data_IF_642420163080
#
_entry.id   IF_642420163080
#
_cell.length_a   1.000
_cell.length_b   1.000
_cell.length_c   1.000
_cell.angle_alpha   90.00
_cell.angle_beta   90.00
_cell.angle_gamma   90.00
#
_symmetry.space_group_name_H-M   'P 1'
#
loop_
_entity.id
_entity.type
_entity.pdbx_description
1 polymer ?
#
# COMPACT_ATOMS: atom_id res chain seq x y z
N UNK A 1 -47.85 -93.31 -13.79
CA UNK A 1 -48.36 -92.59 -12.60
C UNK A 1 -47.36 -91.58 -12.35
N UNK A 2 -47.44 -90.71 -12.54
CA UNK A 2 -46.45 -89.45 -12.43
C UNK A 2 -45.49 -88.81 -11.38
N UNK A 3 -44.26 -88.76 -11.02
CA UNK A 3 -43.62 -88.01 -10.02
C UNK A 3 -43.61 -87.04 -10.08
N UNK A 4 -43.19 -85.87 -10.15
CA UNK A 4 -42.98 -84.39 -10.14
C UNK A 4 -41.95 -84.26 -8.97
N UNK A 5 -40.67 -84.19 -9.10
CA UNK A 5 -40.36 -83.59 -8.28
C UNK A 5 -39.75 -81.97 -8.84
N UNK A 6 -40.28 -81.23 -7.56
CA UNK A 6 -39.55 -79.82 -7.56
C UNK A 6 -38.14 -79.38 -7.25
N UNK A 7 -37.55 -78.66 -8.06
CA UNK A 7 -36.02 -78.30 -7.38
C UNK A 7 -36.36 -76.92 -7.40
N UNK A 8 -36.03 -76.58 -5.92
CA UNK A 8 -36.18 -75.25 -5.59
C UNK A 8 -34.63 -74.48 -5.83
N UNK A 9 -34.53 -73.30 -6.61
CA UNK A 9 -33.47 -72.77 -7.06
C UNK A 9 -33.05 -71.52 -5.51
N UNK A 10 -31.89 -72.03 -5.60
CA UNK A 10 -31.46 -70.78 -4.43
C UNK A 10 -30.96 -69.13 -5.21
N UNK A 11 -31.38 -68.68 -5.17
CA UNK A 11 -31.00 -67.02 -5.83
C UNK A 11 -29.97 -66.07 -4.52
N UNK A 12 -29.07 -66.43 -4.80
CA UNK A 12 -28.06 -65.74 -4.55
C UNK A 12 -27.66 -64.18 -4.68
N UNK A 13 -28.13 -63.36 -4.46
CA UNK A 13 -28.27 -61.86 -4.59
C UNK A 13 -27.00 -61.57 -3.79
N UNK A 14 -26.20 -61.04 -4.76
CA UNK A 14 -24.84 -60.65 -4.68
C UNK A 14 -24.96 -58.59 -4.13
N UNK A 15 -24.98 -58.57 -3.25
CA UNK A 15 -25.06 -57.48 -3.35
C UNK A 15 -23.49 -56.09 -3.20
N UNK A 16 -23.33 -55.64 -4.48
CA UNK A 16 -22.44 -54.47 -4.75
C UNK A 16 -22.56 -53.38 -3.78
N UNK A 17 -21.82 -53.90 -2.58
CA UNK A 17 -21.62 -52.39 -1.88
C UNK A 17 -20.35 -51.34 -2.54
N UNK A 18 -21.38 -50.66 -3.46
CA UNK A 18 -20.36 -49.26 -4.09
C UNK A 18 -19.80 -48.47 -2.89
N UNK A 19 -18.94 -48.83 -2.77
CA UNK A 19 -17.71 -47.69 -1.95
C UNK A 19 -17.66 -46.19 -2.54
N UNK A 20 -18.79 -45.60 -2.49
CA UNK A 20 -18.86 -43.77 -3.14
C UNK A 20 -17.53 -43.52 -2.07
N UNK A 21 -16.11 -43.43 -2.60
CA UNK A 21 -15.01 -42.53 -2.53
C UNK A 21 -15.55 -40.75 -1.62
N UNK A 22 -15.74 -40.18 -1.22
CA UNK A 22 -16.19 -39.40 -0.87
C UNK A 22 -14.57 -38.30 -1.03
N UNK A 23 -14.20 -38.07 -2.28
CA UNK A 23 -13.17 -36.86 -2.23
C UNK A 23 -13.66 -35.57 -1.88
N UNK A 24 -13.16 -35.68 -0.48
CA UNK A 24 -13.42 -34.36 -0.24
C UNK A 24 -12.58 -33.71 -1.09
N UNK A 25 -12.80 -32.16 -0.99
CA UNK A 25 -12.32 -31.05 -2.26
C UNK A 25 -11.30 -31.04 -1.44
N UNK A 26 -9.94 -31.22 -2.13
CA UNK A 26 -8.47 -30.86 -1.36
C UNK A 26 -8.62 -29.23 -1.61
N UNK A 27 -8.69 -28.19 -0.24
CA UNK A 27 -8.59 -27.28 -0.61
C UNK A 27 -7.03 -26.60 -0.89
N UNK A 28 -7.48 -25.92 -2.12
CA UNK A 28 -5.87 -25.62 -2.25
C UNK A 28 -5.17 -24.40 -0.85
N UNK A 29 -3.78 -24.96 -0.80
CA UNK A 29 -3.44 -24.31 0.23
C UNK A 29 -2.74 -22.87 -0.41
N UNK A 30 -2.98 -21.90 0.62
CA UNK A 30 -3.13 -20.34 0.12
C UNK A 30 -1.82 -19.70 -0.11
N UNK A 31 -1.20 -18.79 -0.31
CA UNK A 31 -0.11 -18.43 -0.96
C UNK A 31 0.47 -18.69 0.42
N UNK A 32 -0.10 -17.62 1.59
CA UNK A 32 0.87 -18.00 2.96
C UNK A 32 0.97 -18.98 3.67
N UNK A 33 0.05 -20.15 3.45
CA UNK A 33 0.19 -21.42 3.62
C UNK A 33 1.25 -22.56 3.08
N UNK A 34 1.55 -22.01 1.62
CA UNK A 34 2.76 -22.75 0.60
C UNK A 34 3.78 -22.10 1.44
N UNK A 35 4.40 -20.51 1.55
CA UNK A 35 5.13 -20.48 2.21
C UNK A 35 5.29 -20.28 3.59
N UNK A 36 4.55 -20.74 4.59
CA UNK A 36 4.35 -20.70 5.82
C UNK A 36 5.30 -21.91 6.42
N UNK A 37 5.20 -23.10 5.42
CA UNK A 37 6.16 -24.67 5.64
C UNK A 37 7.94 -24.20 5.37
N UNK A 38 8.28 -22.91 4.78
CA UNK A 38 9.24 -22.56 4.90
C UNK A 38 10.22 -21.64 5.72
N UNK A 39 8.86 -21.42 6.84
CA UNK A 39 9.63 -21.05 7.90
C UNK A 39 10.40 -21.45 9.37
N UNK A 40 10.31 -23.00 8.67
CA UNK A 40 10.96 -24.01 9.74
C UNK A 40 12.67 -24.23 9.27
N UNK A 41 12.80 -23.59 8.05
CA UNK A 41 14.39 -24.00 7.07
C UNK A 41 14.96 -23.19 7.74
N UNK A 42 16.18 -23.43 7.36
CA UNK A 42 17.29 -22.50 7.77
C UNK A 42 16.89 -21.02 6.90
N UNK A 43 18.22 -19.79 6.75
CA UNK A 43 17.69 -19.09 5.72
C UNK A 43 18.24 -19.07 4.11
N UNK A 44 19.39 -20.15 4.56
CA UNK A 44 20.04 -20.61 3.41
C UNK A 44 19.37 -21.47 2.46
N UNK A 45 18.78 -22.22 2.92
CA UNK A 45 17.66 -23.78 2.51
C UNK A 45 16.22 -23.00 2.14
N UNK A 46 15.88 -21.87 3.05
CA UNK A 46 14.50 -21.06 2.49
C UNK A 46 14.64 -20.53 1.60
N UNK A 47 15.69 -19.41 1.15
CA UNK A 47 16.41 -18.86 0.09
C UNK A 47 16.07 -19.57 -1.18
N UNK A 48 16.67 -20.80 -0.97
CA UNK A 48 17.12 -21.84 -2.62
C UNK A 48 16.08 -22.34 -2.67
N UNK A 49 14.73 -22.52 -1.44
CA UNK A 49 13.15 -23.41 -1.84
C UNK A 49 12.86 -21.86 -3.10
N UNK A 50 12.84 -21.04 -1.69
CA UNK A 50 12.44 -19.70 -2.85
C UNK A 50 12.45 -19.30 -4.27
N UNK A 51 13.76 -19.18 -4.48
CA UNK A 51 14.14 -19.55 -5.73
C UNK A 51 13.70 -20.55 -6.66
N UNK A 52 14.10 -21.68 -6.13
CA UNK A 52 13.34 -22.68 -7.18
C UNK A 52 12.32 -22.81 -7.65
N UNK A 53 11.34 -22.70 -6.67
CA UNK A 53 10.02 -22.14 -6.75
C UNK A 53 9.62 -20.86 -7.86
N UNK A 54 9.97 -20.01 -7.57
CA UNK A 54 10.38 -18.28 -8.46
C UNK A 54 10.93 -18.87 -10.14
N UNK A 55 12.12 -19.95 -9.92
CA UNK A 55 12.56 -19.74 -11.69
C UNK A 55 11.44 -20.89 -12.18
N UNK A 56 10.39 -22.01 -11.63
CA UNK A 56 9.13 -22.67 -11.89
C UNK A 56 8.27 -21.94 -12.51
N UNK A 57 8.08 -20.49 -11.14
CA UNK A 57 6.68 -19.88 -11.96
C UNK A 57 7.37 -18.75 -12.94
N UNK A 58 8.51 -18.02 -13.10
CA UNK A 58 9.02 -17.20 -13.89
C UNK A 58 8.35 -15.71 -14.18
N UNK A 59 7.24 -15.78 -13.75
CA UNK A 59 6.02 -14.74 -13.42
C UNK A 59 5.74 -14.50 -12.10
N UNK A 60 5.33 -13.13 -12.26
CA UNK A 60 4.92 -11.98 -11.12
C UNK A 60 3.93 -10.91 -11.39
N UNK A 61 2.51 -10.87 -11.02
CA UNK A 61 1.96 -9.96 -11.44
C UNK A 61 1.39 -8.93 -9.80
N UNK A 62 2.07 -7.81 -10.13
CA UNK A 62 1.95 -6.77 -9.32
C UNK A 62 1.37 -5.46 -9.74
N UNK A 63 0.29 -5.37 -8.05
CA UNK A 63 -0.91 -4.36 -8.04
C UNK A 63 -0.32 -3.26 -7.62
N UNK A 64 -0.20 -1.62 -7.52
CA UNK A 64 0.15 -0.77 -6.70
C UNK A 64 -0.13 0.61 -6.87
N UNK A 65 0.40 1.54 -6.19
CA UNK A 65 -0.16 2.72 -6.31
C UNK A 65 1.36 3.65 -6.48
N UNK A 66 2.59 2.85 -6.52
CA UNK A 66 4.17 3.61 -6.71
C UNK A 66 4.19 4.14 -8.16
N UNK A 67 4.36 5.46 -8.12
CA UNK A 67 4.64 6.29 -9.33
C UNK A 67 5.05 5.21 -10.35
N UNK A 68 4.67 5.45 -11.71
CA UNK A 68 4.74 4.84 -13.33
C UNK A 68 6.73 4.61 -13.22
N UNK A 69 6.97 5.69 -12.99
CA UNK A 69 8.45 5.95 -13.39
C UNK A 69 9.38 5.11 -12.62
N UNK A 70 8.93 5.26 -11.68
CA UNK A 70 9.81 4.78 -9.98
C UNK A 70 9.44 3.36 -10.06
N UNK A 71 8.36 2.73 -9.81
CA UNK A 71 7.82 1.34 -10.18
C UNK A 71 8.64 0.41 -11.37
N UNK A 72 8.77 0.85 -12.59
CA UNK A 72 9.42 0.48 -13.45
C UNK A 72 10.62 0.61 -13.01
N UNK A 73 11.37 1.15 -12.51
CA UNK A 73 12.66 1.49 -11.84
C UNK A 73 12.92 0.18 -10.88
N UNK A 74 12.05 -0.03 -10.14
CA UNK A 74 12.06 -1.38 -9.37
C UNK A 74 12.07 -2.52 -10.12
N UNK A 75 11.54 -2.50 -10.83
CA UNK A 75 11.35 -3.87 -11.61
C UNK A 75 12.28 -3.88 -12.81
N UNK A 76 12.62 -2.94 -12.92
CA UNK A 76 14.68 -2.99 -14.08
C UNK A 76 15.13 -3.73 -12.68
N UNK A 77 15.77 -3.00 -11.47
CA UNK A 77 16.91 -3.40 -10.40
C UNK A 77 16.49 -5.19 -10.13
N UNK A 78 14.96 -5.13 -9.96
CA UNK A 78 14.87 -6.87 -9.90
C UNK A 78 15.31 -7.31 -11.22
N UNK A 79 14.98 -7.87 -12.20
CA UNK A 79 15.42 -8.07 -13.22
C UNK A 79 16.66 -8.25 -13.99
N UNK A 80 17.54 -7.28 -13.18
CA UNK A 80 18.82 -7.43 -13.42
C UNK A 80 19.26 -8.39 -12.68
N UNK A 81 18.68 -8.37 -11.25
CA UNK A 81 19.45 -9.89 -10.67
C UNK A 81 18.03 -10.72 -10.70
N UNK A 82 17.66 -11.04 -11.35
CA UNK A 82 16.45 -12.64 -11.43
C UNK A 82 15.94 -12.07 -13.06
N UNK A 83 16.88 -12.61 -14.05
CA UNK A 83 16.60 -11.88 -15.15
C UNK A 83 15.95 -13.23 -15.89
N UNK A 84 15.32 -13.92 -15.55
CA UNK A 84 14.65 -15.22 -15.69
C UNK A 84 13.10 -14.63 -15.37
N UNK A 85 12.53 -13.64 -14.67
CA UNK A 85 11.32 -12.75 -13.58
C UNK A 85 10.69 -12.07 -15.22
N UNK A 86 9.44 -12.42 -15.47
CA UNK A 86 8.51 -11.58 -15.83
C UNK A 86 7.46 -11.19 -15.27
N UNK A 87 7.56 -9.68 -15.05
CA UNK A 87 6.52 -8.60 -13.94
C UNK A 87 5.52 -8.03 -15.45
N UNK A 88 4.37 -8.13 -14.99
CA UNK A 88 3.33 -7.83 -15.22
C UNK A 88 2.84 -6.82 -14.30
N UNK A 89 2.41 -5.62 -14.46
CA UNK A 89 1.43 -4.72 -13.30
C UNK A 89 0.44 -4.38 -13.79
N UNK A 90 -0.23 -3.80 -12.92
CA UNK A 90 -1.40 -3.22 -12.83
C UNK A 90 -1.53 -1.07 -11.67
N UNK A 91 -1.15 -0.80 -12.57
CA UNK A 91 -0.42 1.20 -11.75
C UNK A 91 -1.80 1.95 -11.65
N UNK A 92 -2.37 2.02 -10.41
CA UNK A 92 -3.79 2.92 -10.41
C UNK A 92 -3.74 3.52 -8.88
N UNK A 93 -4.89 4.49 -8.64
CA UNK A 93 -5.00 5.03 -7.10
C UNK A 93 -5.02 4.27 -6.20
N UNK A 94 -4.83 3.68 -4.82
CA UNK A 94 -4.97 3.00 -4.18
C UNK A 94 -6.32 2.51 -4.14
N UNK A 95 -7.52 3.17 -4.35
CA UNK A 95 -9.32 3.02 -4.13
C UNK A 95 -8.91 2.08 -5.26
N UNK A 96 -8.83 2.35 -6.18
CA UNK A 96 -8.68 1.48 -7.59
C UNK A 96 -8.11 0.43 -7.44
N UNK A 97 -6.87 0.09 -6.89
CA UNK A 97 -6.39 -0.94 -6.94
C UNK A 97 -7.26 -2.09 -5.71
N UNK A 98 -7.85 -1.80 -4.97
CA UNK A 98 -8.44 -1.86 -3.67
C UNK A 98 -9.83 -2.88 -4.61
N UNK A 99 -10.48 -1.99 -5.01
CA UNK A 99 -11.69 -2.40 -5.76
C UNK A 99 -11.41 -3.32 -6.93
N UNK A 100 -10.87 -3.30 -7.84
CA UNK A 100 -9.96 -4.03 -8.83
C UNK A 100 -9.49 -5.53 -7.74
N UNK A 101 -8.98 -5.78 -7.02
CA UNK A 101 -8.58 -7.22 -6.28
C UNK A 101 -9.85 -7.32 -5.73
N UNK A 102 -10.75 -6.78 -5.32
CA UNK A 102 -11.73 -6.94 -4.24
C UNK A 102 -13.14 -7.61 -5.58
N UNK A 103 -12.81 -7.25 -6.83
CA UNK A 103 -13.95 -7.33 -8.26
C UNK A 103 -13.27 -8.85 -8.63
N UNK A 104 -12.05 -8.81 -8.58
CA UNK A 104 -11.19 -10.22 -9.10
C UNK A 104 -12.08 -11.27 -7.93
N UNK A 105 -12.08 -11.25 -7.19
CA UNK A 105 -12.13 -12.03 -5.70
C UNK A 105 -13.55 -12.24 -6.20
N UNK A 106 -14.34 -11.48 -5.99
CA UNK A 106 -15.73 -11.87 -6.34
C UNK A 106 -16.48 -12.69 -7.24
N UNK A 107 -15.49 -12.95 -8.28
CA UNK A 107 -15.34 -13.51 -9.33
C UNK A 107 -14.51 -14.97 -9.49
N UNK A 108 -13.99 -15.03 -8.70
CA UNK A 108 -13.23 -15.92 -8.23
C UNK A 108 -11.90 -16.34 -9.08
N UNK A 109 -11.28 -14.65 -9.38
CA UNK A 109 -10.24 -14.71 -10.38
C UNK A 109 -9.09 -14.19 -9.64
N UNK A 110 -7.85 -14.74 -9.72
CA UNK A 110 -7.09 -13.94 -8.25
C UNK A 110 -5.58 -13.87 -9.52
N UNK A 111 -5.75 -12.64 -9.84
CA UNK A 111 -4.75 -12.15 -10.59
C UNK A 111 -3.71 -11.76 -10.30
N UNK A 112 -3.72 -11.04 -8.91
CA UNK A 112 -2.15 -10.02 -8.29
C UNK A 112 -1.80 -11.38 -7.28
N UNK A 113 -0.62 -11.40 -7.45
CA UNK A 113 0.82 -12.06 -6.20
C UNK A 113 1.27 -10.96 -5.57
N UNK A 114 1.52 -9.81 -5.55
CA UNK A 114 2.05 -8.71 -4.67
C UNK A 114 1.37 -7.55 -5.27
N UNK A 115 1.50 -7.08 -4.05
CA UNK A 115 -0.14 -5.38 -3.66
C UNK A 115 0.91 -4.63 -3.30
N UNK A 116 0.67 -3.38 -3.59
CA UNK A 116 1.22 -2.21 -2.84
C UNK A 116 0.29 -1.12 -2.18
N UNK A 117 -0.05 -0.49 -1.38
CA UNK A 117 -1.18 -0.05 -0.57
C UNK A 117 -0.96 1.18 0.21
N UNK A 118 -1.77 2.37 0.38
CA UNK A 118 -1.54 3.08 1.16
C UNK A 118 -2.29 2.63 2.50
N UNK A 119 -1.91 3.29 3.45
CA UNK A 119 -2.87 2.78 4.92
C UNK A 119 -4.25 2.50 4.45
N UNK A 120 -4.87 3.77 3.81
CA UNK A 120 -6.49 3.89 3.77
C UNK A 120 -6.92 2.47 3.56
N UNK A 121 -6.46 1.53 2.79
CA UNK A 121 -7.19 0.73 1.94
C UNK A 121 -6.07 -0.80 2.63
N UNK A 122 -5.28 -0.51 3.16
CA UNK A 122 -4.50 -1.98 3.74
C UNK A 122 -5.72 -3.03 4.82
N UNK A 123 -6.42 -1.91 5.85
CA UNK A 123 -7.08 -2.18 6.82
C UNK A 123 -8.02 -3.21 6.04
N UNK A 124 -8.54 -2.84 4.62
CA UNK A 124 -9.95 -2.79 4.34
C UNK A 124 -9.96 -4.19 3.29
N UNK A 125 -8.37 -4.10 2.45
CA UNK A 125 -8.49 -5.74 2.34
C UNK A 125 -7.51 -6.87 2.87
N UNK A 126 -7.08 -6.63 3.96
CA UNK A 126 -7.02 -7.81 4.94
C UNK A 126 -8.02 -7.97 5.91
N UNK A 127 -9.28 -7.09 6.53
CA UNK A 127 -10.66 -7.45 6.52
C UNK A 127 -11.35 -7.95 5.61
N UNK A 128 -11.02 -8.41 4.27
CA UNK A 128 -11.97 -8.82 3.87
C UNK A 128 -11.11 -10.03 3.65
N UNK A 129 -9.78 -10.58 4.20
CA UNK A 129 -9.57 -11.88 3.79
C UNK A 129 -8.39 -11.71 2.40
N UNK A 130 -8.19 -11.09 1.73
CA UNK A 130 -7.94 -10.72 1.02
C UNK A 130 -6.12 -10.79 0.39
N UNK A 131 -5.44 -11.03 1.40
CA UNK A 131 -4.09 -11.30 1.61
C UNK A 131 -3.44 -11.83 2.68
N UNK A 132 -2.48 -12.50 2.69
CA UNK A 132 -2.04 -13.59 3.67
C UNK A 132 -0.60 -12.83 4.37
N UNK A 133 -0.74 -13.55 5.61
CA UNK A 133 0.63 -13.09 6.22
C UNK A 133 1.85 -13.53 5.30
N UNK A 134 3.26 -12.78 5.40
CA UNK A 134 4.33 -12.88 4.96
C UNK A 134 5.69 -12.61 5.71
N UNK A 135 6.52 -13.62 6.42
CA UNK A 135 6.99 -13.01 7.11
C UNK A 135 8.28 -12.88 7.11
N UNK A 136 9.12 -12.30 5.80
CA UNK A 136 9.78 -12.11 5.24
C UNK A 136 11.16 -12.01 6.06
N UNK A 137 12.39 -12.83 6.00
CA UNK A 137 13.97 -12.58 6.31
C UNK A 137 14.02 -11.24 6.76
N UNK A 138 14.00 -10.22 5.73
CA UNK A 138 14.23 -9.59 5.24
C UNK A 138 13.80 -7.72 6.50
N UNK A 139 12.56 -8.13 6.89
CA UNK A 139 11.93 -7.64 8.25
C UNK A 139 12.62 -7.09 8.72
N UNK A 140 13.85 -8.21 9.28
CA UNK A 140 15.18 -7.67 10.15
C UNK A 140 15.64 -6.45 10.13
N UNK A 141 15.52 -5.71 11.61
CA UNK A 141 16.41 -4.14 10.98
C UNK A 141 14.87 -3.12 10.00
N UNK A 142 14.14 -3.41 9.56
CA UNK A 142 12.77 -2.67 9.98
C UNK A 142 12.43 -2.29 10.94
N UNK A 143 11.73 -0.44 11.44
CA UNK A 143 11.55 -0.15 12.78
C UNK A 143 10.35 -0.41 12.78
N UNK A 144 9.87 -1.57 13.96
CA UNK A 144 8.37 -2.41 14.30
C UNK A 144 6.94 -1.10 13.65
N UNK A 145 7.28 0.32 14.27
CA UNK A 145 5.72 1.07 13.85
C UNK A 145 5.45 1.39 12.45
N UNK A 146 6.63 0.37 11.47
CA UNK A 146 6.70 0.13 9.69
C UNK A 146 6.06 -0.96 9.18
N UNK A 147 5.28 -1.97 10.64
CA UNK A 147 5.47 -3.31 9.80
C UNK A 147 4.07 -3.96 10.74
N UNK A 148 3.45 -4.77 10.22
CA UNK A 148 2.34 -5.52 10.59
C UNK A 148 2.96 -6.89 11.98
N UNK A 149 2.83 -7.06 13.09
CA UNK A 149 3.53 -8.10 14.07
C UNK A 149 3.25 -9.18 13.31
N UNK A 150 2.29 -9.62 12.69
CA UNK A 150 1.50 -11.01 12.24
C UNK A 150 2.19 -11.18 10.73
N UNK A 151 2.34 -9.90 9.77
CA UNK A 151 3.54 -10.11 8.57
C UNK A 151 2.20 -9.94 7.47
N UNK A 152 0.69 -9.35 7.85
CA UNK A 152 0.48 -8.69 6.51
C UNK A 152 0.52 -7.73 5.98
N UNK A 153 1.62 -7.02 6.09
CA UNK A 153 2.19 -6.25 5.64
C UNK A 153 3.20 -5.58 5.93
N UNK A 154 4.42 -4.93 5.15
CA UNK A 154 5.86 -4.19 5.55
C UNK A 154 5.86 -3.21 4.86
N UNK A 155 6.01 -2.43 5.47
CA UNK A 155 6.75 -0.90 4.37
C UNK A 155 8.10 -0.96 3.72
N UNK A 156 7.94 -0.56 2.70
CA UNK A 156 9.02 -0.58 1.69
C UNK A 156 9.63 0.87 1.55
N UNK A 157 8.62 1.93 1.75
CA UNK A 157 8.84 2.91 1.37
C UNK A 157 7.93 4.45 2.44
N UNK A 158 8.35 5.30 2.74
CA UNK A 158 7.58 6.49 3.29
C UNK A 158 7.39 7.39 2.56
N UNK A 159 6.28 8.07 2.86
CA UNK A 159 6.53 9.64 2.11
C UNK A 159 5.71 10.87 3.45
N UNK A 160 7.15 11.55 3.18
CA UNK A 160 6.48 13.02 4.19
C UNK A 160 5.54 14.25 3.64
N UNK A 161 5.05 14.20 4.41
CA UNK A 161 3.57 14.92 4.24
C UNK A 161 4.05 16.32 4.83
N UNK A 162 4.28 17.69 3.70
CA UNK A 162 4.75 18.41 3.56
C UNK A 162 3.24 19.67 2.92
N UNK A 163 3.13 21.17 3.72
CA UNK A 163 3.23 22.13 2.61
C UNK A 163 3.80 22.71 1.51
N UNK A 164 3.27 22.54 0.41
CA UNK A 164 4.32 23.11 -0.83
C UNK A 164 3.62 24.37 -1.13
N UNK A 165 4.62 25.55 -1.35
CA UNK A 165 3.85 26.75 -1.71
C UNK A 165 4.80 26.88 -3.09
N UNK A 166 3.91 28.32 -3.49
CA UNK A 166 4.92 28.67 -5.40
C UNK A 166 5.91 30.28 -4.48
N UNK A 167 7.06 30.04 -5.15
CA UNK A 167 8.00 31.08 -4.23
C UNK A 167 7.66 32.29 -4.93
N UNK A 168 7.02 32.63 -6.49
CA UNK A 168 6.34 33.84 -6.77
C UNK A 168 4.78 34.26 -6.22
N UNK A 169 4.42 33.69 -5.33
CA UNK A 169 3.33 34.00 -5.17
C UNK A 169 2.98 34.22 -3.51
N UNK A 170 4.00 33.36 -3.02
CA UNK A 170 4.43 33.20 -1.38
C UNK A 170 6.08 33.37 -1.19
N UNK A 171 6.54 34.48 -0.36
CA UNK A 171 8.11 34.50 0.37
C UNK A 171 8.30 33.43 0.91
N UNK A 172 9.18 33.00 0.98
CA UNK A 172 9.65 31.99 2.03
C UNK A 172 9.42 32.13 3.89
N UNK A 173 9.06 33.56 4.41
CA UNK A 173 8.79 34.22 5.65
C UNK A 173 8.00 34.48 5.52
N UNK A 174 6.62 34.37 4.61
CA UNK A 174 5.26 34.39 4.69
C UNK A 174 4.39 32.89 4.56
N UNK A 175 5.37 32.37 4.28
CA UNK A 175 5.00 30.57 4.06
C UNK A 175 4.81 30.07 5.53
N UNK A 176 3.40 29.16 5.41
CA UNK A 176 2.71 28.68 6.45
C UNK A 176 4.30 27.96 7.05
N UNK A 177 4.39 27.94 8.43
CA UNK A 177 4.86 27.02 9.38
C UNK A 177 4.18 25.81 10.28
N UNK A 178 3.41 26.32 10.87
CA UNK A 178 2.02 25.89 11.61
C UNK A 178 0.50 24.92 10.84
N UNK A 179 0.49 24.32 11.36
CA UNK A 179 -1.19 24.19 10.83
C UNK A 179 -1.80 25.27 10.99
N UNK A 180 -2.29 25.98 12.32
CA UNK A 180 -2.67 26.94 12.58
C UNK A 180 -2.54 28.10 11.42
N UNK A 181 -1.29 28.52 11.24
CA UNK A 181 -0.97 29.53 10.13
C UNK A 181 -2.14 29.11 8.60
N UNK A 182 -2.58 28.19 8.22
CA UNK A 182 -3.47 27.99 7.34
C UNK A 182 -4.93 28.49 7.46
N UNK A 183 -5.22 28.67 8.49
CA UNK A 183 -6.45 29.06 9.03
C UNK A 183 -6.20 30.87 8.81
N UNK A 184 -5.89 31.23 8.39
CA UNK A 184 -5.05 32.84 7.70
C UNK A 184 -6.37 32.73 6.77
N UNK A 185 -7.31 34.36 6.73
CA UNK A 185 -8.14 34.30 5.47
C UNK A 185 -7.21 35.28 4.48
N UNK A 186 -6.17 35.49 4.42
CA UNK A 186 -5.15 35.47 3.30
C UNK A 186 -5.15 34.01 2.36
N UNK A 187 -5.18 33.09 2.60
CA UNK A 187 -5.23 32.17 1.71
C UNK A 187 -6.55 31.53 1.44
N UNK A 188 -7.68 32.57 1.87
CA UNK A 188 -9.15 31.89 1.21
C UNK A 188 -8.98 31.85 -0.62
N UNK A 189 -9.14 30.93 -1.19
CA UNK A 189 -9.13 30.23 -2.58
C UNK A 189 -7.87 30.19 -3.36
N UNK A 190 -6.52 30.36 -2.33
CA UNK A 190 -5.90 30.29 -2.65
C UNK A 190 -4.77 29.09 -2.52
N UNK A 191 -5.21 28.01 -1.89
CA UNK A 191 -5.04 26.74 -1.30
C UNK A 191 -5.43 25.43 -1.73
N UNK A 192 -5.08 24.42 -2.25
CA UNK A 192 -5.50 22.83 -3.03
C UNK A 192 -5.11 22.03 -1.92
N UNK A 193 -6.09 21.25 -1.72
CA UNK A 193 -6.37 19.94 -1.04
C UNK A 193 -7.04 18.68 -2.08
N UNK A 194 -6.77 17.85 -1.32
CA UNK A 194 -6.82 16.06 -2.48
C UNK A 194 -8.39 15.70 -2.11
N UNK A 195 -9.36 15.14 -2.46
CA UNK A 195 -10.12 14.82 -2.27
C UNK A 195 -10.11 13.50 -1.26
N UNK A 196 -9.01 13.30 -1.83
CA UNK A 196 -8.92 11.35 -1.09
C UNK A 196 -8.10 11.48 0.21
N UNK A 197 -7.72 12.80 1.02
CA UNK A 197 -7.07 13.04 2.44
C UNK A 197 -8.04 12.23 3.40
N UNK A 198 -8.27 11.31 3.19
CA UNK A 198 -9.11 10.95 4.72
C UNK A 198 -8.19 10.32 5.55
N UNK A 199 -7.27 9.67 5.12
CA UNK A 199 -6.46 8.99 6.22
C UNK A 199 -5.38 9.72 6.70
N UNK A 200 -5.11 10.85 6.00
CA UNK A 200 -4.72 12.25 6.93
C UNK A 200 -5.32 13.06 7.57
N UNK A 201 -6.44 13.23 7.34
CA UNK A 201 -7.58 13.87 8.33
C UNK A 201 -8.11 13.21 9.63
N UNK A 202 -8.08 11.52 9.11
CA UNK A 202 -8.40 10.98 10.22
C UNK A 202 -7.10 10.76 11.50
N UNK A 203 -5.81 10.67 10.86
CA UNK A 203 -5.03 10.71 11.51
C UNK A 203 -4.38 12.42 12.51
N UNK A 204 -4.70 13.14 11.69
CA UNK A 204 -4.60 14.56 13.01
C UNK A 204 -5.81 14.27 13.88
N UNK A 205 -7.42 14.32 13.59
CA UNK A 205 -8.09 13.94 14.41
C UNK A 205 -7.98 13.52 15.31
N UNK A 206 -7.04 12.00 15.06
CA UNK A 206 -6.14 11.30 16.37
C UNK A 206 -5.53 11.35 17.06
N UNK A 207 -4.36 12.41 16.33
CA UNK A 207 -3.77 12.85 16.92
C UNK A 207 -4.09 14.39 18.12
N UNK A 208 -4.39 15.40 17.80
CA UNK A 208 -5.25 17.01 18.17
C UNK A 208 -6.46 16.52 19.14
N UNK A 209 -7.34 15.37 19.27
CA UNK A 209 -8.55 15.06 19.98
C UNK A 209 -9.85 15.41 18.63
N UNK A 210 -10.45 14.23 18.83
CA UNK A 210 -11.76 14.90 17.90
C UNK A 210 -12.46 15.62 17.65
N UNK A 211 -12.81 16.86 18.99
CA UNK A 211 -13.60 17.74 18.81
C UNK A 211 -12.43 19.11 18.79
N UNK A 212 -11.22 19.05 19.01
CA UNK A 212 -10.24 20.06 18.32
C UNK A 212 -10.39 19.79 17.00
N UNK A 213 -9.77 18.95 16.42
CA UNK A 213 -9.84 18.52 14.94
C UNK A 213 -10.66 18.75 14.08
N UNK A 214 -11.56 18.58 14.66
CA UNK A 214 -13.03 19.15 13.73
C UNK A 214 -13.19 20.43 13.45
N UNK A 215 -12.68 21.20 14.88
CA UNK A 215 -13.05 22.20 15.03
C UNK A 215 -12.05 23.24 13.78
N UNK A 216 -10.68 22.54 14.10
CA UNK A 216 -9.45 23.33 12.61
C UNK A 216 -9.97 22.84 11.49
N UNK A 217 -10.57 21.71 11.38
CA UNK A 217 -10.60 21.84 9.64
C UNK A 217 -12.14 22.53 8.99
N UNK A 218 -13.30 22.37 10.13
CA UNK A 218 -14.19 23.23 9.55
C UNK A 218 -13.45 25.18 9.53
N UNK A 219 -13.07 25.24 10.39
CA UNK A 219 -12.00 26.57 10.24
C UNK A 219 -11.58 26.91 8.90
N UNK A 220 -10.60 25.60 8.71
CA UNK A 220 -9.81 25.39 7.32
C UNK A 220 -10.78 25.89 5.79
N UNK A 221 -11.52 25.10 6.15
CA UNK A 221 -12.81 25.03 5.06
C UNK A 221 -13.19 26.46 4.64
N UNK A 222 -13.08 27.64 5.71
CA UNK A 222 -13.62 29.27 5.41
C UNK A 222 -13.26 29.58 4.55
N UNK A 223 -11.69 28.76 4.33
CA UNK A 223 -10.78 29.40 3.47
C UNK A 223 -11.05 28.86 1.91
N UNK A 224 -12.03 27.97 1.63
CA UNK A 224 -12.22 27.54 0.28
C UNK A 224 -11.22 26.61 -0.44
N UNK A 225 -10.64 26.12 -0.20
CA UNK A 225 -9.56 25.06 -0.87
C UNK A 225 -10.28 24.62 -2.07
N UNK A 226 -9.16 24.60 -2.90
CA UNK A 226 -9.95 23.87 -4.63
C UNK A 226 -9.72 22.34 -4.35
N UNK A 227 -10.42 21.65 -4.16
CA UNK A 227 -10.58 19.91 -4.32
C UNK A 227 -10.33 19.89 -5.26
N UNK A 228 -9.34 19.11 -5.40
CA UNK A 228 -8.13 18.61 -6.70
C UNK A 228 -8.59 16.90 -6.12
N UNK A 229 -8.21 15.47 -7.33
CA UNK A 229 -7.74 14.55 -6.95
C UNK A 229 -6.59 14.38 -7.32
N UNK A 230 -5.64 13.57 -6.27
CA UNK A 230 -4.45 13.68 -6.73
C UNK A 230 -3.18 14.43 -6.60
N UNK A 231 -2.31 13.96 -5.65
CA UNK A 231 -0.53 14.97 -5.42
C UNK A 231 0.15 15.33 -6.49
N UNK A 232 -0.27 14.35 -7.62
CA UNK A 232 0.72 15.20 -8.93
C UNK A 232 0.17 16.05 -9.23
N UNK A 233 -1.39 16.11 -9.89
CA UNK A 233 -1.87 17.07 -10.16
C UNK A 233 -1.88 18.30 -8.96
N UNK A 234 -2.07 18.55 -8.01
CA UNK A 234 -1.89 19.28 -6.50
C UNK A 234 -0.39 20.33 -7.13
N UNK A 235 0.75 19.28 -6.78
CA UNK A 235 1.83 19.71 -7.13
C UNK A 235 2.02 20.71 -8.56
N UNK A 236 1.54 20.10 -9.80
CA UNK A 236 1.78 20.47 -10.93
C UNK A 236 0.81 22.30 -10.97
N UNK A 237 -0.92 22.47 -10.32
CA UNK A 237 -1.26 23.73 -10.20
C UNK A 237 -0.94 24.47 -9.40
N UNK A 238 -0.07 24.14 -8.47
CA UNK A 238 1.07 24.87 -7.32
C UNK A 238 1.87 25.41 -8.00
N UNK A 239 2.80 24.76 -8.83
CA UNK A 239 3.90 24.78 -9.82
C UNK A 239 3.36 26.35 -10.99
N UNK A 240 2.60 25.87 -11.15
CA UNK A 240 1.66 26.77 -12.22
C UNK A 240 1.31 28.27 -11.70
N UNK A 241 1.05 28.39 -10.27
CA UNK A 241 0.80 29.25 -9.60
C UNK A 241 -0.70 29.46 -8.97
N UNK A 242 -2.04 28.55 -10.15
CA UNK A 242 -3.31 29.18 -9.82
C UNK A 242 -3.26 28.83 -8.25
N UNK A 243 -2.73 28.19 -7.24
CA UNK A 243 -2.74 28.04 -6.65
C UNK A 243 -1.29 28.03 -5.11
N UNK A 244 -1.60 29.21 -4.41
CA UNK A 244 -0.06 29.77 -3.68
C UNK A 244 0.33 28.47 -3.07
N UNK A 245 -0.74 27.93 -2.04
CA UNK A 245 0.00 27.05 -1.47
C UNK A 245 -0.63 25.67 -1.06
N UNK A 246 -0.24 24.48 -1.05
CA UNK A 246 -0.97 22.94 -1.16
C UNK A 246 -0.17 22.26 -0.28
N UNK A 247 -1.23 22.56 1.41
CA UNK A 247 -0.70 21.76 2.55
C UNK A 247 -1.00 20.12 1.67
N UNK A 248 -0.38 18.90 2.75
CA UNK A 248 -0.68 17.83 2.35
C UNK A 248 0.05 16.92 0.93
N UNK A 249 1.17 17.66 0.51
CA UNK A 249 1.90 17.05 -0.56
C UNK A 249 3.20 15.90 -0.29
N UNK A 250 3.11 14.88 -1.05
CA UNK A 250 4.21 14.29 -0.70
C UNK A 250 5.45 14.66 -0.96
N UNK A 251 6.46 15.30 0.06
CA UNK A 251 7.38 16.04 -0.18
C UNK A 251 8.68 15.78 -1.44
N UNK A 252 8.59 14.65 -1.84
CA UNK A 252 9.50 14.06 -2.81
C UNK A 252 9.18 15.09 -4.00
N UNK A 253 7.95 15.57 -4.48
CA UNK A 253 7.40 15.65 -5.85
C UNK A 253 8.16 17.17 -6.25
N UNK A 254 6.89 18.64 -4.98
CA UNK A 254 7.73 19.92 -5.38
C UNK A 254 9.41 19.51 -4.94
N UNK A 255 9.87 19.17 -4.30
CA UNK A 255 11.33 19.42 -4.27
C UNK A 255 12.23 18.90 -5.36
N UNK A 256 11.35 17.60 -6.24
CA UNK A 256 12.01 17.55 -7.79
C UNK A 256 11.66 18.69 -8.54
N UNK A 257 10.72 18.78 -8.95
CA UNK A 257 9.80 20.19 -9.45
C UNK A 257 10.72 21.32 -9.16
N UNK A 258 10.94 21.60 -7.81
CA UNK A 258 12.14 22.56 -7.41
C UNK A 258 13.49 22.72 -8.54
N UNK A 259 13.86 21.30 -8.42
CA UNK A 259 15.39 21.10 -8.51
C UNK A 259 15.43 21.16 -10.50
N UNK A 260 14.19 21.00 -11.11
CA UNK A 260 13.85 21.32 -12.23
C UNK A 260 13.41 22.65 -12.84
N UNK A 261 13.56 23.94 -12.14
CA UNK A 261 13.53 24.96 -11.93
C UNK A 261 12.32 25.75 -11.78
N UNK A 262 11.08 24.79 -11.02
CA UNK A 262 9.94 25.27 -10.93
C UNK A 262 9.84 25.74 -9.80
N UNK A 263 9.11 27.05 -9.77
CA UNK A 263 8.86 28.27 -8.55
C UNK A 263 8.07 27.36 -7.26
N UNK A 264 8.79 25.95 -6.94
CA UNK A 264 8.22 26.03 -5.62
C UNK A 264 9.47 25.52 -4.43
N UNK A 265 9.00 25.83 -3.15
CA UNK A 265 8.92 25.00 -2.18
C UNK A 265 8.61 24.48 -1.45
N UNK A 266 8.98 23.85 -0.04
CA UNK A 266 8.48 23.26 0.95
C UNK A 266 8.52 24.20 2.47
N UNK A 267 7.58 23.91 3.05
CA UNK A 267 7.80 24.00 4.77
C UNK A 267 7.04 22.43 5.20
N UNK A 268 7.30 22.74 6.61
CA UNK A 268 7.68 21.06 7.72
C UNK A 268 6.18 21.51 7.87
N UNK A 269 5.02 21.57 8.43
CA UNK A 269 4.09 21.18 9.61
C UNK A 269 4.03 20.87 10.50
N UNK A 270 4.36 21.09 11.96
CA UNK A 270 4.32 20.03 12.82
C UNK A 270 2.99 19.45 13.40
N UNK A 271 2.84 18.58 13.75
CA UNK A 271 3.18 16.80 13.15
C UNK A 271 3.35 16.72 11.91
N UNK A 272 5.04 16.09 11.19
CA UNK A 272 4.88 15.88 9.98
C UNK A 272 4.45 14.36 10.15
N UNK A 273 3.36 14.52 9.12
CA UNK A 273 3.09 13.17 8.85
C UNK A 273 3.57 12.34 7.75
N UNK A 274 3.95 11.13 7.82
CA UNK A 274 4.33 10.25 7.14
C UNK A 274 3.04 8.87 6.55
N UNK A 275 3.54 9.04 5.47
CA UNK A 275 2.35 7.90 4.57
C UNK A 275 3.39 6.73 4.32
N UNK A 276 3.59 5.53 4.98
CA UNK A 276 4.04 4.69 4.71
C UNK A 276 3.07 3.68 3.30
N UNK A 277 3.76 3.36 2.51
CA UNK A 277 3.54 2.40 1.06
C UNK A 277 4.09 0.98 1.44
N UNK A 278 2.93 -0.04 1.94
CA UNK A 278 2.91 -1.01 2.30
C UNK A 278 3.13 -2.39 1.14
N UNK A 279 4.30 -3.07 1.25
CA UNK A 279 3.97 -4.65 0.13
C UNK A 279 3.27 -5.47 1.09
N UNK A 280 2.49 -6.46 0.74
CA UNK A 280 1.27 -7.12 0.87
C UNK A 280 1.51 -8.25 -0.19
N UNK A 281 1.30 -9.68 0.57
CA UNK A 281 1.35 -10.96 -0.45
C UNK A 281 -0.21 -11.38 -0.46
N UNK A 282 -0.61 -11.20 -1.61
CA UNK A 282 -2.44 -11.53 -2.20
C UNK A 282 -2.54 -13.13 -1.83
N UNK A 283 -3.61 -13.34 -1.31
CA UNK A 283 -3.46 -15.00 -0.53
C UNK A 283 -4.01 -15.70 -1.45
N UNK A 284 -4.44 -15.69 -3.05
CA UNK A 284 -4.19 -16.78 -3.37
C UNK A 284 -3.53 -16.23 -4.75
N UNK A 285 -2.13 -15.92 -4.25
CA UNK A 285 -1.59 -15.36 -5.46
C UNK A 285 -1.14 -16.91 -6.47
N UNK A 286 -0.58 -16.85 -7.64
CA UNK A 286 -0.41 -17.71 -8.40
C UNK A 286 0.79 -18.17 -8.72
N UNK A 287 1.72 -17.03 -8.14
CA UNK A 287 2.87 -17.40 -8.46
C UNK A 287 3.61 -16.88 -6.82
N UNK A 288 3.43 -17.52 -6.14
CA UNK A 288 3.76 -17.54 -3.91
C UNK A 288 5.18 -17.20 -4.18
N UNK A 289 5.99 -18.07 -4.60
CA UNK A 289 7.35 -18.25 -4.56
C UNK A 289 8.02 -16.69 -5.27
N UNK A 290 7.61 -16.53 -6.53
CA UNK A 290 8.04 -15.20 -7.14
C UNK A 290 7.20 -13.39 -6.38
N UNK A 291 6.36 -13.91 -5.83
CA UNK A 291 5.79 -12.75 -4.61
C UNK A 291 6.85 -12.67 -3.44
N UNK A 292 7.40 -14.12 -3.19
CA UNK A 292 7.96 -14.14 -1.80
C UNK A 292 9.49 -13.47 -2.01
N UNK A 293 10.41 -14.26 -3.52
CA UNK A 293 11.11 -13.65 -3.89
C UNK A 293 11.36 -12.24 -4.17
N UNK A 294 10.11 -11.69 -5.10
CA UNK A 294 10.41 -10.03 -5.10
C UNK A 294 10.10 -9.38 -3.11
N UNK A 295 9.17 -9.89 -2.29
CA UNK A 295 9.38 -8.88 -1.37
C UNK A 295 10.38 -8.98 -0.58
N UNK A 296 11.02 -10.06 -0.22
CA UNK A 296 12.26 -10.59 -0.03
C UNK A 296 13.29 -9.46 -0.25
N UNK A 297 13.43 -9.70 -1.94
CA UNK A 297 14.82 -8.79 -2.06
C UNK A 297 14.10 -6.96 -2.15
N UNK A 298 13.27 -6.36 -2.04
CA UNK A 298 12.65 -5.16 -2.03
C UNK A 298 12.84 -4.97 -0.69
N UNK A 299 12.49 -5.37 0.26
CA UNK A 299 12.77 -5.07 1.72
C UNK A 299 14.23 -5.67 2.16
N UNK A 300 15.11 -6.26 1.37
CA UNK A 300 16.72 -6.36 1.86
C UNK A 300 17.29 -5.42 1.56
N UNK A 301 18.62 -5.32 2.59
CA UNK A 301 19.15 -3.73 2.62
C UNK A 301 19.64 -3.56 1.37
N UNK A 302 20.24 -4.46 0.24
CA UNK A 302 20.77 -3.94 -1.06
C UNK A 302 19.45 -4.56 -1.90
N UNK A 303 18.25 -4.64 -1.99
CA UNK A 303 17.32 -4.50 -2.50
C UNK A 303 16.83 -2.73 -2.76
N UNK A 304 15.35 -2.65 -3.05
CA UNK A 304 14.80 -1.35 -3.86
C UNK A 304 15.11 0.15 -3.09
N UNK A 305 15.10 -0.30 -1.51
CA UNK A 305 15.14 0.64 -0.39
C UNK A 305 16.62 1.78 -0.31
N UNK A 306 17.68 1.01 -1.08
CA UNK A 306 18.70 2.03 -1.59
C UNK A 306 17.87 3.03 -2.82
N UNK A 307 17.47 2.55 -3.76
CA UNK A 307 16.69 3.21 -4.90
C UNK A 307 15.82 4.29 -4.33
N UNK A 308 15.07 3.96 -3.43
CA UNK A 308 13.95 4.61 -3.08
C UNK A 308 14.78 6.22 -2.39
N UNK A 309 15.81 5.87 -1.61
CA UNK A 309 16.27 6.72 -0.66
C UNK A 309 17.17 7.81 -1.61
N UNK A 310 18.13 7.04 -2.28
CA UNK A 310 19.09 7.62 -2.79
C UNK A 310 18.96 7.93 -4.12
N UNK A 311 18.23 8.05 -4.61
CA UNK A 311 17.74 8.12 -6.42
C UNK A 311 16.31 8.93 -6.10
N UNK A 312 15.14 8.21 -5.25
CA UNK A 312 13.81 8.49 -5.78
C UNK A 312 13.56 9.88 -4.44
N UNK A 313 13.83 9.82 -4.12
CA UNK A 313 13.99 10.88 -2.55
C UNK A 313 12.98 10.14 -1.56
N UNK A 314 12.30 8.80 -1.52
CA UNK A 314 11.47 8.81 -0.51
C UNK A 314 11.92 8.17 0.65
N UNK A 315 11.10 8.66 2.29
CA UNK A 315 11.84 7.65 2.99
C UNK A 315 12.09 6.59 3.03
N UNK A 316 12.98 6.10 3.80
CA UNK A 316 12.59 4.17 3.90
C UNK A 316 12.66 4.18 5.63
N UNK A 317 11.88 3.12 5.45
CA UNK A 317 11.95 2.16 6.97
C UNK A 317 13.33 1.62 7.73
N UNK A 318 14.65 1.63 7.05
CA UNK A 318 15.55 1.52 7.63
C UNK A 318 16.90 2.38 7.46
N UNK A 319 17.27 2.49 8.30
CA UNK A 319 18.80 3.37 8.83
C UNK A 319 19.44 2.83 7.95
N UNK A 320 20.75 3.61 7.30
CA UNK A 320 21.89 3.90 6.86
C UNK A 320 22.11 4.26 5.40
N UNK A 321 21.31 5.06 4.78
CA UNK A 321 21.15 4.92 3.24
C UNK A 321 21.20 6.57 3.33
N UNK A 322 21.50 7.12 2.30
CA UNK A 322 21.93 8.27 1.97
C UNK A 322 20.77 8.98 1.43
N UNK A 323 19.75 10.02 1.82
CA UNK A 323 19.02 10.86 1.48
C UNK A 323 19.12 11.67 0.17
N UNK A 324 18.12 11.36 -1.05
CA UNK A 324 18.20 12.74 -2.16
C UNK A 324 17.67 13.61 -1.74
N UNK A 325 17.09 13.93 -0.73
CA UNK A 325 16.64 15.02 -0.10
C UNK A 325 16.35 15.24 1.34
N UNK A 326 17.12 15.74 1.91
CA UNK A 326 17.84 15.81 3.36
C UNK A 326 16.69 16.64 4.11
N UNK A 327 16.02 17.29 3.44
CA UNK A 327 14.74 18.49 4.03
C UNK A 327 13.68 17.60 4.35
N UNK A 328 13.71 16.83 3.44
CA UNK A 328 12.44 15.81 4.39
C UNK A 328 12.83 14.65 5.42
N UNK A 329 14.06 14.69 6.26
CA UNK A 329 14.49 14.07 7.34
C UNK A 329 14.08 14.87 8.46
N UNK A 330 13.40 14.08 9.18
CA UNK A 330 12.66 14.48 10.21
C UNK A 330 12.87 13.55 11.40
N UNK A 331 13.09 14.27 12.57
CA UNK A 331 13.33 13.25 13.56
C UNK A 331 12.44 11.94 14.23
N UNK A 332 11.01 12.68 14.33
CA UNK A 332 10.04 12.11 13.97
C UNK A 332 8.71 12.51 13.60
N UNK A 333 8.07 11.12 12.89
CA UNK A 333 6.81 11.46 12.14
C UNK A 333 5.87 10.89 12.49
N UNK A 334 4.69 11.73 12.66
CA UNK A 334 3.13 11.08 12.81
C UNK A 334 3.02 10.32 11.79
N UNK A 335 3.19 8.67 11.96
CA UNK A 335 2.74 7.99 11.28
C UNK A 335 1.63 7.35 10.96
N UNK A 336 0.76 7.50 9.26
CA UNK A 336 -0.84 6.51 9.28
C UNK A 336 -0.61 5.69 9.45
N UNK A 337 -1.06 5.05 10.62
CA UNK A 337 -1.80 3.68 10.68
C UNK A 337 -2.88 3.16 10.42
N UNK A 338 -2.55 1.89 9.25
CA UNK A 338 -3.83 1.42 8.87
C UNK A 338 -4.66 0.42 10.18
N UNK A 339 -4.29 0.83 11.10
CA UNK A 339 -5.20 -0.18 12.33
C UNK A 339 -5.70 0.58 13.41
N UNK A 340 -4.96 2.40 13.36
CA UNK A 340 -5.92 3.38 14.14
C UNK A 340 -6.69 3.91 13.04
N UNK A 341 -6.22 4.04 11.63
CA UNK A 341 -7.25 4.77 10.81
C UNK A 341 -8.55 4.04 10.28
N UNK A 342 -8.31 2.61 9.84
CA UNK A 342 -8.90 1.63 9.43
C UNK A 342 -10.63 1.75 10.11
N UNK A 343 -10.69 1.23 11.30
CA UNK A 343 -12.06 0.86 11.88
C UNK A 343 -12.73 2.24 11.47
N UNK A 344 -12.30 2.88 11.60
CA UNK A 344 -13.42 4.70 11.01
C UNK A 344 -13.36 5.35 9.85
N UNK A 345 -12.83 4.38 8.96
CA UNK A 345 -12.12 5.29 7.67
C UNK A 345 -13.74 5.67 6.79
N UNK A 346 -14.73 4.89 6.99
CA UNK A 346 -15.76 5.55 6.37
C UNK A 346 -16.37 6.65 7.24
N UNK A 347 -16.48 6.57 8.44
CA UNK A 347 -16.38 7.68 9.14
C UNK A 347 -15.98 8.98 8.72
N UNK A 348 -14.24 8.82 8.29
CA UNK A 348 -13.54 10.09 8.42
C UNK A 348 -13.84 10.52 6.82
N UNK A 349 -14.82 9.42 5.80
CA UNK A 349 -14.48 9.89 4.46
C UNK A 349 -16.01 11.08 4.50
N UNK A 350 -17.00 10.43 5.42
CA UNK A 350 -18.14 11.18 5.58
C UNK A 350 -17.98 12.65 6.40
N UNK A 351 -17.22 12.62 7.12
CA UNK A 351 -16.59 13.54 7.77
C UNK A 351 -15.57 14.84 7.19
N UNK A 352 -15.14 14.34 5.98
CA UNK A 352 -14.02 15.20 5.40
C UNK A 352 -15.01 15.78 4.01
N UNK A 353 -15.94 14.52 3.46
CA UNK A 353 -16.73 15.21 2.54
C UNK A 353 -17.59 16.34 2.79
N UNK A 354 -18.14 15.95 4.25
CA UNK A 354 -19.63 16.81 4.81
C UNK A 354 -19.05 17.96 5.26
N UNK A 355 -17.53 18.33 5.52
CA UNK A 355 -16.86 19.55 5.76
C UNK A 355 -16.28 20.73 4.56
N UNK A 356 -16.02 19.49 3.88
CA UNK A 356 -14.96 20.56 2.68
C UNK A 356 -16.46 20.26 1.00
N UNK A 357 -16.87 19.84 1.56
CA UNK A 357 -18.37 20.11 0.26
C UNK A 357 -17.96 19.31 -1.52
N UNK A 358 -17.01 18.31 -1.32
CA UNK A 358 -15.94 17.82 -2.41
C UNK A 358 -16.94 16.16 -2.94
N UNK A 359 -17.98 15.55 -2.06
CA UNK A 359 -18.41 14.23 -2.43
C UNK A 359 -20.15 13.96 -3.60
#
# INVERSE_FOLDING_TARGET
>A
MANRGRAAGRIFLFAIMAFVSYSLPSHAKSAGEVLSDYNRLSEKDREAKILEGAKREAKMVYYGTTAVDHIQRVFAEFKKKYPFMEVADYRSGSVNVFNKIATEARAKRYEVDVIDLEPGEVYGIAKAGLIDPYLSPSRKGIAPEFMDKQGYWTTFYHLAVVLGFNTEKVKKDEAPKTYDDLLDPKWKGRMSLDQTDMALFGTLLEYWGREKGLNYFRKLAENDPSMRRGKTLQAQILGAGEVHVAPWLYGYRPLQMKREGAPVDISLLKPVLSVPTYLLLAKNASHPHSAALFIDWALSRDGIMRVFAEELGRGVPRTGYKDTFPELNVTQYLVVEPTKIGPRYEEYEKLYCGIFKHC
#
